data_IF_009041619164
#
_entry.id   IF_009041619164
#
_cell.length_a   1.000
_cell.length_b   1.000
_cell.length_c   1.000
_cell.angle_alpha   90.00
_cell.angle_beta   90.00
_cell.angle_gamma   90.00
#
_symmetry.space_group_name_H-M   'P 1'
#
loop_
_entity.id
_entity.type
_entity.pdbx_description
1 polymer ?
#
# COMPACT_ATOMS: atom_id res chain seq x y z
N UNK A 1 -6.09 -34.64 4.84
CA UNK A 1 -7.03 -33.20 4.40
C UNK A 1 -8.35 -33.01 5.28
N UNK A 2 -9.41 -34.50 5.95
CA UNK A 2 -10.39 -33.83 6.25
C UNK A 2 -10.02 -32.94 7.04
N UNK A 3 -9.22 -33.32 8.23
CA UNK A 3 -9.65 -32.50 9.91
C UNK A 3 -8.78 -31.32 9.46
N UNK A 4 -7.95 -31.08 8.57
CA UNK A 4 -7.44 -29.49 8.10
C UNK A 4 -8.94 -28.68 7.79
N UNK A 5 -9.64 -29.52 7.27
CA UNK A 5 -11.00 -28.51 6.77
C UNK A 5 -12.06 -28.14 7.72
N UNK A 6 -12.03 -29.28 8.54
CA UNK A 6 -13.08 -29.08 9.94
C UNK A 6 -12.56 -27.91 10.83
N UNK A 7 -11.38 -28.14 11.33
CA UNK A 7 -9.95 -27.15 11.85
C UNK A 7 -10.31 -25.63 11.47
N UNK A 8 -10.36 -25.37 10.24
CA UNK A 8 -10.54 -24.11 9.71
C UNK A 8 -12.04 -23.85 9.33
N UNK A 9 -12.89 -24.51 9.04
CA UNK A 9 -14.23 -24.23 9.56
C UNK A 9 -14.65 -23.75 10.69
N UNK A 10 -14.04 -24.38 12.03
CA UNK A 10 -14.61 -24.07 13.17
C UNK A 10 -13.83 -22.98 13.83
N UNK A 11 -12.51 -22.51 13.33
CA UNK A 11 -11.86 -21.89 13.33
C UNK A 11 -12.23 -20.13 12.92
N UNK A 12 -13.32 -20.37 11.73
CA UNK A 12 -13.91 -19.67 10.82
C UNK A 12 -15.28 -19.09 11.96
N UNK A 13 -15.91 -20.34 11.52
CA UNK A 13 -16.98 -20.40 12.73
C UNK A 13 -17.51 -19.31 14.10
N UNK A 14 -15.92 -19.82 14.89
CA UNK A 14 -15.72 -18.89 16.30
C UNK A 14 -15.52 -17.45 15.93
N UNK A 15 -14.34 -17.27 14.82
CA UNK A 15 -14.16 -16.24 14.34
C UNK A 15 -15.37 -15.08 14.15
N UNK A 16 -16.38 -15.72 13.16
CA UNK A 16 -17.55 -15.08 12.76
C UNK A 16 -18.44 -14.52 13.47
N UNK A 17 -19.11 -15.35 14.96
CA UNK A 17 -20.04 -15.35 15.44
C UNK A 17 -20.12 -13.98 16.06
N UNK A 18 -18.99 -13.44 16.93
CA UNK A 18 -19.57 -11.87 17.35
C UNK A 18 -19.80 -10.82 16.22
N UNK A 19 -19.48 -10.89 15.28
CA UNK A 19 -20.03 -9.97 14.02
C UNK A 19 -21.70 -10.59 13.66
N UNK A 20 -22.10 -11.81 13.68
CA UNK A 20 -23.75 -12.54 13.72
C UNK A 20 -23.81 -11.94 15.00
N UNK A 21 -23.51 -11.71 16.33
CA UNK A 21 -24.44 -11.24 17.16
C UNK A 21 -24.61 -9.82 17.15
N UNK A 22 -23.51 -8.78 16.50
CA UNK A 22 -23.76 -7.24 16.51
C UNK A 22 -24.55 -7.39 15.13
N UNK A 23 -24.38 -8.14 14.16
CA UNK A 23 -25.52 -7.78 12.91
C UNK A 23 -27.10 -8.36 13.21
N UNK A 24 -27.15 -8.83 14.11
CA UNK A 24 -28.87 -9.55 14.69
C UNK A 24 -29.10 -8.58 15.55
N UNK A 25 -27.73 -7.54 16.02
CA UNK A 25 -28.37 -6.43 17.62
C UNK A 25 -29.08 -5.10 16.50
N UNK A 26 -28.56 -5.27 15.25
CA UNK A 26 -29.34 -4.06 14.30
C UNK A 26 -30.29 -4.48 13.65
N UNK A 27 -30.51 -5.72 13.67
CA UNK A 27 -31.46 -6.57 12.73
C UNK A 27 -31.46 -6.77 11.81
N UNK A 28 -30.44 -6.80 11.32
CA UNK A 28 -29.63 -7.18 9.99
C UNK A 28 -29.09 -9.16 9.42
N UNK A 29 -30.11 -10.05 9.68
CA UNK A 29 -29.79 -11.06 8.89
C UNK A 29 -28.97 -11.12 7.63
N UNK A 30 -27.70 -11.79 8.14
CA UNK A 30 -26.87 -11.81 6.82
C UNK A 30 -26.64 -13.09 6.89
N UNK A 31 -26.37 -13.82 5.56
CA UNK A 31 -25.41 -15.69 5.99
C UNK A 31 -24.17 -15.10 5.40
N UNK A 32 -23.34 -16.36 6.34
CA UNK A 32 -21.65 -16.02 6.58
C UNK A 32 -21.09 -15.57 5.21
N UNK A 33 -21.57 -15.80 4.10
CA UNK A 33 -21.00 -15.30 3.20
C UNK A 33 -20.78 -13.97 2.70
N UNK A 34 -21.90 -13.34 3.37
CA UNK A 34 -22.02 -11.73 2.84
C UNK A 34 -21.26 -11.17 4.40
N UNK A 35 -21.16 -11.59 5.08
CA UNK A 35 -20.53 -11.55 6.75
C UNK A 35 -19.03 -11.57 6.39
N UNK A 36 -18.55 -12.63 5.70
CA UNK A 36 -16.95 -12.62 4.72
C UNK A 36 -17.01 -11.45 4.04
N UNK A 37 -18.01 -11.40 3.08
CA UNK A 37 -17.49 -10.08 2.18
C UNK A 37 -17.69 -9.03 3.03
N UNK A 38 -18.17 -8.49 3.60
CA UNK A 38 -17.97 -7.42 4.52
C UNK A 38 -16.86 -6.98 5.33
N UNK A 39 -16.27 -8.05 6.18
CA UNK A 39 -14.74 -8.13 6.63
C UNK A 39 -14.46 -8.13 5.77
N UNK A 40 -13.64 -8.18 4.54
CA UNK A 40 -13.22 -8.35 3.71
C UNK A 40 -13.09 -7.07 2.98
N UNK A 41 -14.60 -6.31 2.53
CA UNK A 41 -14.60 -4.96 2.08
C UNK A 41 -13.64 -3.78 3.01
N UNK A 42 -13.96 -4.43 4.56
CA UNK A 42 -13.64 -3.12 5.64
C UNK A 42 -11.89 -3.04 5.45
N UNK A 43 -11.41 -4.52 5.34
CA UNK A 43 -10.05 -4.44 5.94
C UNK A 43 -9.22 -4.22 4.49
N UNK A 44 -9.65 -4.27 3.26
CA UNK A 44 -9.22 -3.82 1.92
C UNK A 44 -8.95 -2.82 1.69
N UNK A 45 -10.58 -1.99 2.16
CA UNK A 45 -11.03 -0.40 1.94
C UNK A 45 -10.01 0.32 2.77
N UNK A 46 -9.88 -0.19 4.18
CA UNK A 46 -9.10 0.48 5.38
C UNK A 46 -7.28 0.26 4.72
N UNK A 47 -6.94 -0.74 4.29
CA UNK A 47 -5.61 -0.95 3.85
C UNK A 47 -5.45 0.66 2.49
N UNK A 48 -6.25 0.66 1.51
CA UNK A 48 -6.40 1.81 0.60
C UNK A 48 -6.60 2.70 1.04
N UNK A 49 -7.22 3.11 2.23
CA UNK A 49 -7.64 4.44 2.92
C UNK A 49 -6.64 4.63 3.27
N UNK A 50 -5.42 4.05 4.02
CA UNK A 50 -4.41 4.16 4.85
C UNK A 50 -3.32 4.62 3.88
N UNK A 51 -3.04 3.98 2.45
CA UNK A 51 -2.19 4.02 1.81
C UNK A 51 -2.84 5.63 1.40
N UNK A 52 -4.20 5.90 0.94
CA UNK A 52 -3.69 7.49 0.42
C UNK A 52 -3.61 8.02 1.19
N UNK A 53 -3.99 8.36 2.51
CA UNK A 53 -3.48 9.10 3.94
C UNK A 53 -2.12 9.26 3.87
N UNK A 54 -1.50 8.44 3.42
CA UNK A 54 0.13 8.79 3.72
C UNK A 54 0.40 9.57 2.43
N UNK A 55 -0.18 8.94 0.84
CA UNK A 55 0.08 9.51 0.20
C UNK A 55 0.15 11.15 -0.05
N UNK A 56 -1.25 11.79 0.56
CA UNK A 56 -1.75 13.29 0.56
C UNK A 56 -1.13 13.59 1.87
N UNK A 57 -0.28 12.58 2.68
CA UNK A 57 0.20 13.58 3.80
C UNK A 57 1.46 14.12 2.99
N UNK A 58 2.31 12.65 2.45
CA UNK A 58 3.45 13.22 1.64
C UNK A 58 3.31 14.44 0.54
N UNK A 59 2.51 14.02 -0.52
CA UNK A 59 1.93 15.15 -1.28
C UNK A 59 1.64 16.34 -0.93
N UNK A 60 1.46 16.82 0.52
CA UNK A 60 0.95 17.94 1.22
C UNK A 60 2.50 18.86 1.68
N UNK A 61 3.48 17.85 2.36
CA UNK A 61 4.66 17.94 2.89
C UNK A 61 5.48 17.96 1.85
N UNK A 62 5.78 18.19 0.76
CA UNK A 62 6.67 17.41 -0.53
C UNK A 62 7.78 18.56 -0.24
N UNK A 63 8.86 18.36 0.09
CA UNK A 63 10.19 19.36 -0.61
C UNK A 63 10.38 18.72 -1.75
N UNK A 64 11.12 19.49 -2.64
CA UNK A 64 12.31 18.66 -3.31
C UNK A 64 13.44 19.44 -3.38
N UNK A 65 15.36 18.67 -3.60
CA UNK A 65 16.09 18.85 -3.54
C UNK A 65 17.44 18.27 -4.31
N UNK A 66 17.99 19.07 -5.05
CA UNK A 66 18.67 18.18 -6.00
C UNK A 66 19.56 17.22 -5.37
N UNK A 67 19.91 15.81 -5.66
CA UNK A 67 20.38 14.84 -4.83
C UNK A 67 21.54 14.91 -5.99
N UNK A 68 22.41 13.85 -5.76
CA UNK A 68 23.40 13.04 -6.20
C UNK A 68 24.14 11.79 -5.84
N UNK A 69 24.03 10.94 -7.13
CA UNK A 69 24.51 9.39 -6.40
C UNK A 69 25.43 9.25 -6.22
N UNK A 70 25.39 9.20 -4.89
CA UNK A 70 26.96 8.79 -4.16
C UNK A 70 27.72 7.02 -4.13
N UNK A 71 26.83 6.09 -4.18
CA UNK A 71 27.38 5.13 -4.51
C UNK A 71 26.08 4.18 -5.14
N UNK A 72 26.88 3.29 -6.15
CA UNK A 72 25.92 2.09 -6.74
C UNK A 72 25.96 1.11 -5.98
N UNK A 73 25.22 0.02 -5.38
CA UNK A 73 25.60 -0.96 -4.75
C UNK A 73 25.07 -1.95 -6.45
N UNK A 74 25.60 -3.57 -6.17
CA UNK A 74 25.07 -4.16 -6.79
C UNK A 74 24.99 -5.31 -6.25
N UNK A 75 23.34 -5.67 -6.38
CA UNK A 75 23.43 -7.13 -5.66
C UNK A 75 23.50 -8.20 -6.73
N UNK A 76 23.40 -9.56 -5.37
CA UNK A 76 23.91 -10.32 -6.21
C UNK A 76 23.36 -11.00 -7.22
N UNK A 77 21.54 -10.75 -7.72
CA UNK A 77 20.60 -11.19 -8.59
C UNK A 77 21.15 -10.05 -9.36
N UNK A 78 22.19 -8.99 -10.12
CA UNK A 78 22.38 -8.57 -11.04
C UNK A 78 21.88 -7.20 -10.76
N UNK A 79 21.05 -6.84 -10.05
CA UNK A 79 20.36 -5.67 -10.05
C UNK A 79 21.67 -4.73 -9.16
N UNK A 80 21.38 -3.24 -9.89
CA UNK A 80 22.03 -2.18 -9.16
C UNK A 80 21.13 -1.32 -8.33
N UNK A 81 21.57 -1.09 -7.08
CA UNK A 81 20.30 0.01 -6.62
C UNK A 81 21.73 1.14 -5.96
N UNK A 82 21.13 2.79 -6.41
CA UNK A 82 21.96 3.55 -6.27
C UNK A 82 21.73 4.25 -4.97
N UNK A 83 23.16 4.45 -4.24
CA UNK A 83 22.48 5.60 -2.71
C UNK A 83 22.81 6.77 -3.18
N UNK A 84 21.44 7.81 -3.19
CA UNK A 84 21.35 8.96 -3.35
C UNK A 84 21.83 9.65 -1.99
N UNK A 85 22.56 10.84 -1.96
CA UNK A 85 23.05 12.13 -1.22
C UNK A 85 21.90 12.97 -1.95
N UNK A 86 21.50 13.67 -0.73
CA UNK A 86 21.19 15.49 -1.32
C UNK A 86 21.14 16.27 -0.17
N UNK A 87 21.38 17.45 -0.20
CA UNK A 87 21.00 18.33 1.03
C UNK A 87 19.54 18.57 1.02
N UNK A 88 19.54 18.92 2.43
CA UNK A 88 17.60 19.14 2.81
C UNK A 88 17.48 20.99 2.62
N UNK A 89 16.38 21.67 3.19
CA UNK A 89 16.39 22.28 2.90
C UNK A 89 16.89 23.08 4.66
N UNK A 90 17.28 22.61 5.15
CA UNK A 90 17.79 22.96 6.80
C UNK A 90 19.70 22.77 6.54
N UNK A 91 20.03 22.57 5.41
CA UNK A 91 21.16 22.88 4.90
C UNK A 91 22.16 21.44 4.99
N UNK A 92 21.16 20.26 5.85
CA UNK A 92 21.73 18.70 6.23
C UNK A 92 22.33 17.77 5.47
N UNK A 93 23.00 17.47 5.26
CA UNK A 93 23.42 16.41 4.03
C UNK A 93 22.86 15.22 4.69
N UNK A 94 21.95 14.25 3.78
CA UNK A 94 21.30 13.36 3.89
C UNK A 94 21.68 12.01 2.79
N UNK A 95 21.33 10.87 3.33
CA UNK A 95 21.35 10.30 2.24
C UNK A 95 20.47 9.04 2.05
N UNK A 96 19.70 8.16 1.03
CA UNK A 96 18.74 7.15 1.36
C UNK A 96 19.30 6.28 -0.54
N UNK A 97 18.92 4.89 0.39
CA UNK A 97 18.87 4.31 -0.97
C UNK A 97 17.57 3.55 -1.91
N UNK A 98 18.20 3.87 -3.21
CA UNK A 98 17.06 4.09 -3.85
C UNK A 98 16.24 2.70 -4.52
N UNK A 99 15.09 2.58 -3.96
CA UNK A 99 14.09 1.30 -4.01
C UNK A 99 14.26 0.98 -5.71
N UNK A 100 14.76 2.40 -6.72
CA UNK A 100 14.49 2.07 -8.22
C UNK A 100 15.91 1.38 -8.84
N UNK A 101 15.47 0.43 -9.51
CA UNK A 101 16.79 0.44 -10.43
C UNK A 101 17.49 1.52 -11.40
N UNK A 102 18.79 1.23 -11.38
CA UNK A 102 19.87 2.31 -12.29
C UNK A 102 18.87 2.42 -13.47
N UNK A 103 18.60 3.50 -14.29
CA UNK A 103 18.27 3.87 -15.58
C UNK A 103 19.57 4.68 -15.95
N UNK A 104 18.86 5.11 -17.29
CA UNK A 104 20.15 5.68 -18.07
C UNK A 104 20.32 7.31 -17.18
N UNK A 105 19.72 7.63 -16.49
CA UNK A 105 20.14 9.17 -15.36
C UNK A 105 20.91 9.27 -14.65
N UNK A 106 20.72 7.50 -13.43
CA UNK A 106 21.27 7.40 -12.63
C UNK A 106 22.98 6.16 -13.06
N UNK A 107 23.34 6.44 -13.84
CA UNK A 107 23.97 5.52 -14.41
C UNK A 107 25.42 5.63 -13.74
N UNK A 108 25.51 6.21 -13.57
CA UNK A 108 27.00 7.10 -12.85
C UNK A 108 27.14 8.01 -11.25
N UNK A 109 27.99 7.22 -10.71
CA UNK A 109 28.02 8.36 -9.86
C UNK A 109 28.84 9.49 -9.87
N UNK A 110 28.04 10.52 -9.14
CA UNK A 110 28.22 12.12 -9.40
C UNK A 110 26.92 12.72 -10.22
N UNK A 111 26.20 11.73 -11.14
CA UNK A 111 24.97 12.10 -11.60
C UNK A 111 23.91 12.96 -10.45
N UNK A 112 23.30 14.38 -11.25
CA UNK A 112 22.13 14.74 -10.70
C UNK A 112 20.83 14.20 -10.51
N UNK A 113 20.24 14.07 -9.60
CA UNK A 113 19.33 13.66 -9.65
C UNK A 113 18.03 14.12 -8.77
N UNK A 114 16.81 14.35 -8.86
CA UNK A 114 15.55 15.16 -8.63
C UNK A 114 15.10 14.27 -7.38
N UNK A 115 15.14 14.91 -6.01
CA UNK A 115 15.09 14.27 -4.75
C UNK A 115 14.02 14.98 -4.41
N UNK A 116 12.89 13.74 -3.82
CA UNK A 116 10.97 14.04 -3.44
C UNK A 116 11.75 13.81 -2.13
N UNK A 117 11.05 14.64 -1.24
CA UNK A 117 11.29 13.94 0.33
C UNK A 117 10.41 14.45 1.07
N UNK A 118 9.75 13.92 2.44
CA UNK A 118 9.27 14.73 3.38
C UNK A 118 10.16 15.35 4.71
N UNK A 119 10.37 15.98 4.99
CA UNK A 119 10.66 17.05 6.11
C UNK A 119 10.43 16.03 7.61
N UNK A 120 9.29 15.84 7.56
CA UNK A 120 8.79 15.00 8.82
C UNK A 120 9.00 13.64 8.87
N UNK A 121 8.98 12.99 7.44
CA UNK A 121 9.64 11.77 7.47
C UNK A 121 10.51 11.49 6.17
N UNK A 122 12.00 10.94 6.71
CA UNK A 122 12.86 11.20 5.60
C UNK A 122 13.01 9.63 5.23
N UNK A 123 12.15 8.77 5.71
CA UNK A 123 12.08 7.45 5.35
C UNK A 123 11.29 6.91 4.21
N UNK A 124 10.64 8.03 3.63
CA UNK A 124 9.83 8.36 2.43
C UNK A 124 10.63 8.99 1.77
N UNK A 125 11.84 9.30 1.35
CA UNK A 125 12.77 10.12 0.29
C UNK A 125 12.92 9.16 -0.78
N UNK A 126 12.91 9.57 -1.71
CA UNK A 126 12.49 9.05 -2.87
C UNK A 126 13.18 10.12 -4.28
N UNK A 127 13.88 9.57 -5.00
CA UNK A 127 14.17 9.59 -6.65
C UNK A 127 13.02 10.08 -6.76
N UNK A 128 12.76 11.27 -7.75
CA UNK A 128 11.61 12.17 -8.41
C UNK A 128 11.38 11.97 -9.79
N UNK A 129 11.96 10.22 -9.71
CA UNK A 129 11.34 9.85 -11.37
C UNK A 129 10.29 10.21 -11.68
N UNK A 130 10.07 9.69 -13.07
CA UNK A 130 8.92 10.02 -13.96
C UNK A 130 7.42 9.36 -13.64
N UNK A 131 6.83 10.17 -12.67
CA UNK A 131 5.54 9.89 -12.12
C UNK A 131 5.43 8.25 -11.71
N UNK A 132 4.09 8.08 -10.88
CA UNK A 132 3.66 6.71 -10.46
C UNK A 132 3.52 5.57 -11.77
N UNK A 133 4.54 4.76 -12.26
CA UNK A 133 4.35 3.63 -13.34
C UNK A 133 2.55 3.52 -13.31
N UNK A 134 2.10 3.55 -14.52
CA UNK A 134 1.23 3.06 -14.82
C UNK A 134 -0.08 2.17 -13.89
N UNK A 135 0.91 0.88 -13.88
CA UNK A 135 0.00 0.18 -12.58
C UNK A 135 -0.18 0.21 -11.43
N UNK A 136 0.23 1.38 -10.74
CA UNK A 136 -0.09 2.01 -9.10
C UNK A 136 -1.51 2.37 -9.48
N UNK A 137 -2.13 3.48 -10.23
CA UNK A 137 -3.17 3.90 -10.45
C UNK A 137 -4.27 2.67 -10.95
N UNK A 138 -3.86 1.78 -12.12
CA UNK A 138 -4.61 0.29 -12.39
C UNK A 138 -5.22 -0.11 -10.94
N UNK A 139 -4.04 -0.59 -10.22
CA UNK A 139 -4.59 -1.73 -9.25
C UNK A 139 -5.05 -1.06 -7.81
N UNK A 140 -5.04 0.30 -8.08
CA UNK A 140 -5.61 1.19 -7.01
C UNK A 140 -6.97 1.08 -7.80
N UNK A 141 -7.56 1.67 -8.91
CA UNK A 141 -9.11 1.33 -9.60
C UNK A 141 -9.59 -0.28 -9.44
N UNK A 142 -8.69 -0.97 -9.61
CA UNK A 142 -9.10 -2.33 -9.18
C UNK A 142 -9.53 -2.89 -7.53
N UNK A 143 -8.60 -2.28 -6.57
CA UNK A 143 -8.67 -2.27 -5.32
C UNK A 143 -10.32 -2.12 -5.18
N UNK A 144 -10.17 -0.65 -5.28
CA UNK A 144 -12.00 0.35 -5.50
C UNK A 144 -12.57 -0.86 -5.73
N UNK A 145 -13.12 -1.24 -7.21
CA UNK A 145 -13.57 -1.64 -7.79
C UNK A 145 -14.02 -2.99 -6.97
N UNK A 146 -13.15 -3.73 -6.65
CA UNK A 146 -13.23 -5.05 -5.96
C UNK A 146 -14.04 -4.76 -4.01
N UNK A 147 -13.83 -3.43 -3.66
CA UNK A 147 -14.18 -2.89 -2.48
C UNK A 147 -15.63 -2.36 -2.36
N UNK A 148 -15.97 -2.04 -3.45
CA UNK A 148 -17.62 -1.52 -3.50
C UNK A 148 -18.30 -2.91 -4.23
N UNK A 149 -17.82 -3.85 -5.11
CA UNK A 149 -18.28 -4.72 -5.30
C UNK A 149 -18.39 -5.80 -4.33
N UNK A 150 -17.43 -6.20 -3.39
CA UNK A 150 -17.98 -7.01 -1.82
C UNK A 150 -18.86 -5.73 -0.96
N UNK A 151 -18.77 -4.77 -0.77
CA UNK A 151 -20.00 -3.76 -0.34
C UNK A 151 -21.38 -3.75 -0.67
N UNK A 152 -21.81 -3.99 -1.99
CA UNK A 152 -22.49 -4.21 -2.51
C UNK A 152 -23.31 -5.52 -2.67
N UNK A 153 -22.49 -7.02 -2.49
CA UNK A 153 -22.93 -7.81 -2.21
C UNK A 153 -23.44 -8.09 -0.90
N UNK A 154 -22.78 -8.08 0.05
CA UNK A 154 -22.55 -8.05 1.32
C UNK A 154 -23.79 -7.08 1.85
N UNK A 155 -24.13 -6.24 1.31
CA UNK A 155 -25.64 -5.04 1.63
C UNK A 155 -26.64 -5.52 0.88
N UNK A 156 -26.72 -6.50 -0.23
CA UNK A 156 -27.81 -7.01 -0.78
C UNK A 156 -28.83 -7.94 -0.14
N UNK A 157 -29.90 -7.40 -0.10
CA UNK A 157 -30.97 -8.69 1.03
C UNK A 157 -30.11 -10.28 0.52
N UNK A 158 -30.59 -10.79 1.56
CA UNK A 158 -30.15 -12.25 1.33
C UNK A 158 -30.82 -12.88 0.79
N UNK A 159 -30.89 -13.63 -0.08
CA UNK A 159 -31.77 -14.60 -0.70
C UNK A 159 -32.36 -15.31 0.26
N UNK A 160 -34.16 -14.82 0.58
CA UNK A 160 -35.21 -15.10 1.09
C UNK A 160 -34.93 -17.13 0.69
N UNK A 161 -35.03 -18.07 1.70
CA UNK A 161 -35.01 -19.19 1.55
C UNK A 161 -36.76 -19.25 2.35
#
# INVERSE_FOLDING_TARGET
>A
MKAWSAFLQQAADTASAPFHTLLATVGVERTDVQLAALVLALAFGGALAVGEARASGFARRRATADGEVAVIFHNADGSATPRIRFRDAAGVERAFDSDLPMDAETVHVGAHVPVSYDPANLDDAREAATGPGLVRPVARYLGVALVCGLLWYALTPAPGF
#
